data_IF_001855430987
#
_entry.id   IF_001855430987
#
_cell.length_a   1.000
_cell.length_b   1.000
_cell.length_c   1.000
_cell.angle_alpha   90.00
_cell.angle_beta   90.00
_cell.angle_gamma   90.00
#
_symmetry.space_group_name_H-M   'P 1'
#
loop_
_entity.id
_entity.type
_entity.pdbx_description
1 polymer ?
#
# COMPACT_ATOMS: atom_id res chain seq x y z
N UNK A 1 5.12 19.75 -12.41
CA UNK A 1 5.51 19.24 -10.81
C UNK A 1 7.24 18.28 -10.84
N UNK A 2 7.64 18.53 -9.68
CA UNK A 2 9.27 17.52 -9.73
C UNK A 2 8.43 16.71 -8.97
N UNK A 3 8.44 15.45 -9.79
CA UNK A 3 8.01 14.06 -8.43
C UNK A 3 9.56 13.55 -8.14
N UNK A 4 9.26 13.31 -6.94
CA UNK A 4 10.69 12.81 -6.47
C UNK A 4 10.36 10.93 -5.85
N UNK A 5 11.41 10.31 -7.00
CA UNK A 5 10.93 9.15 -7.01
C UNK A 5 12.32 8.66 -6.63
N UNK A 6 12.15 8.34 -5.06
CA UNK A 6 13.49 7.79 -4.48
C UNK A 6 13.55 6.27 -4.80
N UNK A 7 14.63 6.60 -5.81
CA UNK A 7 14.76 4.71 -5.87
C UNK A 7 16.39 4.22 -5.46
N UNK A 8 16.10 3.42 -4.74
CA UNK A 8 17.57 2.76 -4.16
C UNK A 8 17.71 1.29 -3.85
N UNK A 9 18.50 0.52 -4.46
CA UNK A 9 18.59 -0.79 -4.80
C UNK A 9 18.95 -0.30 -2.69
N UNK A 10 17.92 -1.50 -1.80
CA UNK A 10 18.10 -1.00 -0.72
C UNK A 10 19.13 -1.95 -0.14
N UNK A 11 19.74 -1.29 0.74
CA UNK A 11 21.22 -1.70 1.64
C UNK A 11 20.22 -3.24 2.64
N UNK A 12 20.47 -4.01 2.55
CA UNK A 12 20.30 -5.45 3.42
C UNK A 12 19.60 -4.64 5.13
N UNK A 13 20.62 -3.70 5.17
CA UNK A 13 20.62 -3.17 6.45
C UNK A 13 18.96 -2.45 6.97
N UNK A 14 18.62 -2.05 5.89
CA UNK A 14 17.65 -1.12 5.86
C UNK A 14 16.37 -2.25 5.90
N UNK A 15 15.80 -3.17 5.68
CA UNK A 15 15.08 -4.02 5.55
C UNK A 15 14.81 -4.53 7.17
N UNK A 16 16.36 -4.65 7.62
CA UNK A 16 15.91 -5.01 8.57
C UNK A 16 16.03 -4.30 9.82
N UNK A 17 16.11 -2.94 9.65
CA UNK A 17 16.10 -1.50 10.82
C UNK A 17 14.26 -1.97 10.98
N UNK A 18 13.71 -1.69 9.85
CA UNK A 18 12.24 -1.81 9.84
C UNK A 18 11.49 -3.00 9.91
N UNK A 19 12.08 -3.83 10.02
CA UNK A 19 11.67 -5.07 10.58
C UNK A 19 11.74 -5.29 12.15
N UNK A 20 12.82 -5.37 12.79
CA UNK A 20 13.60 -4.64 14.19
C UNK A 20 12.10 -4.04 14.95
N UNK A 21 12.00 -2.49 14.03
CA UNK A 21 11.19 -1.47 15.04
C UNK A 21 9.82 -2.33 14.93
N UNK A 22 9.41 -2.60 13.92
CA UNK A 22 8.35 -3.59 13.46
C UNK A 22 7.92 -4.81 15.40
N UNK A 23 8.60 -5.75 14.89
CA UNK A 23 9.01 -6.58 16.31
C UNK A 23 8.85 -6.23 17.35
N UNK A 24 9.53 -4.65 17.43
CA UNK A 24 9.87 -3.98 18.88
C UNK A 24 9.11 -3.29 19.19
N UNK A 25 8.02 -3.21 18.40
CA UNK A 25 6.90 -1.57 18.71
C UNK A 25 5.53 -2.46 18.50
N UNK A 26 5.21 -3.06 17.38
CA UNK A 26 4.47 -3.86 17.09
C UNK A 26 3.79 -3.19 15.81
N UNK A 27 2.09 -2.94 15.97
CA UNK A 27 1.63 -2.12 15.21
C UNK A 27 1.90 -0.83 15.68
N UNK A 28 1.67 0.44 15.43
CA UNK A 28 1.83 1.68 16.17
C UNK A 28 0.48 2.10 16.88
N UNK A 29 0.26 2.50 17.87
CA UNK A 29 -1.05 2.77 18.52
C UNK A 29 -1.61 3.79 17.87
N UNK A 30 -2.69 4.18 18.15
CA UNK A 30 -3.83 5.40 17.54
C UNK A 30 -3.00 6.39 16.33
N UNK A 31 -2.37 6.73 17.01
CA UNK A 31 -1.60 8.37 16.49
C UNK A 31 -0.82 7.78 14.86
N UNK A 32 -0.73 6.04 14.20
CA UNK A 32 0.10 6.21 13.52
C UNK A 32 -0.74 5.71 12.21
N UNK A 33 -2.41 5.35 12.12
CA UNK A 33 -3.21 4.52 11.72
C UNK A 33 -3.19 5.06 10.34
N UNK A 34 -2.87 4.37 9.05
CA UNK A 34 -2.58 4.50 7.67
C UNK A 34 -4.18 4.80 7.71
N UNK A 35 -5.35 3.97 7.57
CA UNK A 35 -6.78 4.13 7.08
C UNK A 35 -7.46 4.63 8.69
N UNK A 36 -7.88 5.48 8.31
CA UNK A 36 -9.77 5.44 9.21
C UNK A 36 -10.42 4.60 9.27
N UNK A 37 -11.02 4.08 9.84
CA UNK A 37 -12.42 3.17 9.97
C UNK A 37 -13.02 3.30 9.01
N UNK A 38 -13.10 2.24 7.78
CA UNK A 38 -14.57 2.42 6.33
C UNK A 38 -15.42 2.37 7.64
N UNK A 39 -16.20 3.32 6.70
CA UNK A 39 -17.43 4.02 7.16
C UNK A 39 -18.62 2.28 7.16
N UNK A 40 -19.91 2.32 7.51
CA UNK A 40 -20.31 1.33 7.46
C UNK A 40 -20.54 0.54 6.19
N UNK A 41 -20.87 1.30 5.26
CA UNK A 41 -21.37 1.02 3.97
C UNK A 41 -19.82 0.28 3.26
N UNK A 42 -18.68 0.45 3.63
CA UNK A 42 -17.58 0.16 2.97
C UNK A 42 -16.63 -1.02 3.85
N UNK A 43 -17.30 -1.02 5.22
CA UNK A 43 -16.58 -2.19 6.16
C UNK A 43 -16.90 -3.64 5.48
N UNK A 44 -18.03 -3.62 5.19
CA UNK A 44 -17.92 -5.06 5.06
C UNK A 44 -17.55 -5.96 3.71
N UNK A 45 -17.71 -4.71 2.31
CA UNK A 45 -16.10 -5.10 1.40
C UNK A 45 -14.57 -5.32 2.30
N UNK A 46 -14.42 -4.29 3.07
CA UNK A 46 -12.98 -4.57 3.49
C UNK A 46 -12.81 -5.89 4.26
N UNK A 47 -13.67 -6.19 5.30
CA UNK A 47 -13.67 -7.17 5.71
C UNK A 47 -13.94 -8.84 4.89
N UNK A 48 -14.66 -8.69 4.06
CA UNK A 48 -14.38 -10.33 3.05
C UNK A 48 -13.04 -10.08 2.51
N UNK A 49 -12.38 -9.05 1.54
CA UNK A 49 -11.71 -9.15 1.00
C UNK A 49 -10.21 -9.21 2.15
N UNK A 50 -10.12 -9.09 3.18
CA UNK A 50 -9.33 -9.51 4.21
C UNK A 50 -9.38 -10.51 4.53
N UNK A 51 -11.02 -11.56 4.61
CA UNK A 51 -11.09 -13.36 5.64
C UNK A 51 -10.37 -13.38 4.27
N UNK A 52 -10.69 -13.16 2.86
CA UNK A 52 -10.19 -14.23 1.55
C UNK A 52 -8.64 -13.95 1.51
N UNK A 53 -8.10 -13.26 1.66
CA UNK A 53 -6.75 -12.82 1.86
C UNK A 53 -5.70 -13.78 2.76
N UNK A 54 -6.36 -13.70 3.92
CA UNK A 54 -6.04 -14.53 5.12
C UNK A 54 -6.20 -16.02 4.89
N UNK A 55 -7.48 -16.37 4.30
CA UNK A 55 -7.24 -17.75 4.20
C UNK A 55 -6.32 -18.36 3.14
N UNK A 56 -5.52 -17.40 2.37
CA UNK A 56 -4.62 -17.99 1.23
C UNK A 56 -3.25 -17.65 1.80
N UNK A 57 -3.34 -17.12 3.12
CA UNK A 57 -2.24 -16.91 3.85
C UNK A 57 -2.43 -18.17 4.72
N UNK A 58 -2.91 -19.06 5.12
CA UNK A 58 -3.49 -19.54 6.10
C UNK A 58 -3.64 -19.90 7.17
N UNK A 59 -3.90 -18.16 7.32
CA UNK A 59 -3.89 -17.56 8.72
C UNK A 59 -5.64 -17.69 9.43
N UNK A 60 -5.61 -18.26 10.53
CA UNK A 60 -6.90 -18.79 11.09
C UNK A 60 -7.60 -17.65 11.32
N UNK A 61 -9.07 -17.41 11.73
CA UNK A 61 -9.82 -16.11 12.48
C UNK A 61 -9.32 -15.97 14.12
N UNK A 62 -8.66 -15.19 14.24
CA UNK A 62 -8.18 -14.84 15.69
C UNK A 62 -6.79 -14.93 15.99
N UNK A 63 -6.12 -15.66 15.04
CA UNK A 63 -4.92 -15.77 15.35
C UNK A 63 -4.43 -14.41 14.96
N UNK A 64 -3.44 -13.66 16.40
CA UNK A 64 -2.92 -12.50 15.94
C UNK A 64 -1.63 -12.50 15.67
N UNK A 65 -0.80 -13.66 16.11
CA UNK A 65 0.66 -13.99 16.33
C UNK A 65 0.94 -14.36 14.29
N UNK A 66 -0.21 -14.81 13.24
CA UNK A 66 0.45 -15.11 12.58
C UNK A 66 0.05 -14.07 11.55
N UNK A 67 -1.11 -12.90 11.81
CA UNK A 67 -1.34 -12.01 11.37
C UNK A 67 -0.62 -10.95 11.35
N UNK A 68 -0.21 -10.67 12.34
CA UNK A 68 1.24 -9.90 13.19
C UNK A 68 2.32 -10.05 11.69
N UNK A 69 2.63 -11.72 12.24
CA UNK A 69 3.50 -12.23 11.26
C UNK A 69 4.00 -11.94 9.57
N UNK A 70 2.17 -11.96 9.14
CA UNK A 70 2.13 -11.83 7.82
C UNK A 70 2.02 -10.22 7.40
N UNK A 71 1.69 -9.46 8.17
CA UNK A 71 1.55 -8.05 8.29
C UNK A 71 3.48 -7.10 8.62
N UNK A 72 4.01 -8.11 9.01
CA UNK A 72 5.42 -7.95 8.85
C UNK A 72 6.44 -7.72 7.88
N UNK A 73 5.33 -8.40 6.67
CA UNK A 73 6.21 -9.15 5.55
C UNK A 73 6.30 -7.96 4.64
N UNK A 74 5.13 -6.51 4.74
CA UNK A 74 5.11 -5.28 4.15
C UNK A 74 6.72 -4.53 4.75
N UNK A 75 7.37 -4.76 5.83
CA UNK A 75 8.71 -4.19 5.83
C UNK A 75 9.77 -4.79 5.80
N UNK A 76 9.59 -6.42 4.81
CA UNK A 76 10.57 -6.82 3.91
C UNK A 76 10.39 -6.94 2.65
N UNK A 77 9.05 -6.07 1.98
CA UNK A 77 8.82 -5.54 0.72
C UNK A 77 8.45 -6.76 0.05
N UNK A 78 7.90 -7.36 0.58
CA UNK A 78 7.40 -9.32 0.62
C UNK A 78 8.78 -10.48 -0.41
N UNK A 79 9.82 -9.40 0.28
CA UNK A 79 10.89 -10.46 -0.38
C UNK A 79 11.68 -9.93 -1.26
N UNK A 80 10.91 -8.74 -2.04
CA UNK A 80 11.36 -8.07 -3.72
C UNK A 80 12.87 -6.98 -3.33
N UNK A 81 13.69 -7.45 -3.67
CA UNK A 81 14.85 -6.78 -4.35
C UNK A 81 14.80 -5.44 -4.45
N UNK A 82 14.04 -4.59 -4.46
CA UNK A 82 13.72 -3.00 -5.06
C UNK A 82 12.17 -3.03 -4.68
N UNK A 83 12.55 -1.59 -3.69
CA UNK A 83 11.41 -0.46 -2.98
C UNK A 83 11.56 0.68 -3.33
N UNK A 84 10.66 1.40 -3.92
CA UNK A 84 10.38 2.74 -4.41
C UNK A 84 9.33 3.65 -3.35
N UNK A 85 9.77 4.44 -2.79
CA UNK A 85 9.17 5.49 -2.17
C UNK A 85 8.22 6.93 -2.59
N UNK A 86 6.76 6.70 -2.92
CA UNK A 86 6.56 7.95 -3.45
C UNK A 86 6.04 9.07 -2.64
N UNK A 87 6.66 10.33 -2.57
CA UNK A 87 6.55 11.22 -2.10
C UNK A 87 6.15 12.56 -2.78
N UNK A 88 4.95 13.18 -2.48
CA UNK A 88 4.29 14.37 -2.68
C UNK A 88 4.93 15.86 -2.18
N UNK A 89 5.15 16.64 -2.45
CA UNK A 89 5.14 18.19 -2.12
C UNK A 89 3.48 18.49 -1.10
N UNK A 90 4.29 18.77 0.21
CA UNK A 90 3.46 19.09 0.94
C UNK A 90 2.44 19.94 0.52
N UNK A 91 2.88 21.24 0.10
CA UNK A 91 1.80 22.21 -0.14
C UNK A 91 1.20 22.14 -1.43
N UNK A 92 1.31 21.03 -1.77
CA UNK A 92 0.52 20.92 -3.32
C UNK A 92 -0.51 19.99 -2.47
N UNK A 93 -2.12 20.71 -3.28
CA UNK A 93 -3.26 20.36 -3.49
C UNK A 93 -3.70 18.44 -4.03
N UNK A 94 -4.69 18.64 -3.19
CA UNK A 94 -5.20 16.76 -3.37
C UNK A 94 -4.91 16.03 -4.94
N UNK A 95 -5.41 17.11 -5.94
CA UNK A 95 -4.60 16.65 -7.30
C UNK A 95 -3.15 16.22 -7.32
N UNK A 96 -1.73 16.80 -6.76
CA UNK A 96 -1.11 15.44 -6.63
C UNK A 96 -0.75 14.43 -6.25
N UNK A 97 -2.01 14.05 -5.90
CA UNK A 97 -2.16 12.68 -4.92
C UNK A 97 -2.84 11.74 -6.15
N UNK A 98 -3.47 12.68 -6.82
CA UNK A 98 -4.29 11.85 -8.13
C UNK A 98 -3.29 11.57 -8.94
N UNK A 99 -2.40 12.31 -9.47
CA UNK A 99 -0.86 12.64 -10.29
C UNK A 99 0.02 11.23 -9.85
N UNK A 100 0.16 11.38 -8.73
CA UNK A 100 1.34 9.99 -8.22
C UNK A 100 0.37 9.09 -8.29
N UNK A 101 -0.92 8.88 -7.81
CA UNK A 101 -1.33 7.59 -8.57
C UNK A 101 -1.35 7.42 -9.89
N UNK A 102 -1.67 8.09 -10.83
CA UNK A 102 -1.76 7.65 -12.18
C UNK A 102 -0.06 7.26 -12.63
N UNK A 103 0.88 7.91 -12.16
CA UNK A 103 2.34 7.79 -12.00
C UNK A 103 2.51 6.54 -11.46
N UNK A 104 2.10 5.78 -10.64
CA UNK A 104 2.55 4.44 -9.86
C UNK A 104 1.31 3.29 -10.47
N UNK A 105 0.25 4.04 -11.77
CA UNK A 105 -0.60 2.51 -12.04
C UNK A 105 0.51 2.61 -13.43
N UNK A 106 0.78 3.98 -14.07
CA UNK A 106 1.59 3.40 -15.11
C UNK A 106 3.17 2.78 -14.76
N UNK A 107 4.01 2.86 -14.03
CA UNK A 107 4.65 2.28 -12.96
C UNK A 107 4.45 0.60 -13.15
N UNK A 108 4.07 0.54 -12.46
CA UNK A 108 2.84 -0.58 -12.19
C UNK A 108 3.13 -1.50 -13.50
N UNK A 109 1.96 -0.94 -14.61
CA UNK A 109 1.62 -1.84 -15.53
C UNK A 109 2.76 -1.94 -16.39
N UNK A 110 4.11 -0.51 -16.72
CA UNK A 110 5.29 -1.08 -16.94
C UNK A 110 6.28 -2.30 -16.78
N UNK A 111 6.40 -2.11 -15.58
CA UNK A 111 6.87 -3.13 -15.11
C UNK A 111 6.18 -4.77 -15.24
N UNK A 112 5.10 -4.46 -15.24
CA UNK A 112 4.04 -5.94 -15.96
C UNK A 112 4.42 -6.46 -17.22
N UNK A 113 4.91 -5.59 -17.57
CA UNK A 113 5.30 -5.78 -19.26
C UNK A 113 6.49 -6.14 -19.20
N UNK A 114 7.08 -6.17 -18.65
CA UNK A 114 8.64 -6.77 -18.29
C UNK A 114 8.62 -7.53 -17.64
N UNK A 115 7.71 -8.50 -17.12
CA UNK A 115 7.50 -9.35 -16.34
C UNK A 115 7.93 -9.07 -15.14
N UNK A 116 7.89 -8.42 -14.63
CA UNK A 116 7.75 -7.80 -13.07
C UNK A 116 6.78 -7.55 -12.43
N UNK A 117 6.77 -8.29 -11.59
CA UNK A 117 5.78 -8.12 -10.08
C UNK A 117 6.21 -6.64 -9.48
N UNK A 118 4.57 -6.15 -8.89
CA UNK A 118 4.56 -4.92 -7.98
C UNK A 118 3.82 -5.17 -6.76
N UNK A 119 3.97 -4.60 -5.66
CA UNK A 119 2.88 -4.48 -4.92
C UNK A 119 3.33 -2.99 -4.50
N UNK A 120 2.27 -2.40 -4.61
CA UNK A 120 1.64 -0.88 -3.60
C UNK A 120 1.31 -1.41 -2.39
N UNK A 121 2.65 -0.72 -1.39
CA UNK A 121 2.30 -1.08 -0.02
C UNK A 121 2.09 0.26 1.14
N UNK A 122 0.87 0.72 1.14
CA UNK A 122 0.24 2.11 2.50
C UNK A 122 0.89 1.67 3.40
N UNK A 123 1.14 0.24 3.99
CA UNK A 123 1.91 0.15 5.64
C UNK A 123 2.74 0.85 6.04
N UNK A 124 3.92 1.00 4.63
CA UNK A 124 5.17 1.46 4.69
C UNK A 124 5.04 3.10 5.47
N UNK A 125 4.18 3.52 5.30
CA UNK A 125 3.74 5.37 5.77
C UNK A 125 3.35 5.21 6.92
N UNK A 126 3.22 4.21 7.83
CA UNK A 126 3.19 4.26 9.63
C UNK A 126 4.68 4.78 9.96
N UNK A 127 5.58 4.28 8.75
CA UNK A 127 7.10 4.83 9.44
C UNK A 127 7.86 5.36 8.55
N UNK A 128 7.12 6.60 8.28
CA UNK A 128 8.25 7.61 7.39
C UNK A 128 8.91 8.62 7.54
N UNK A 129 9.16 8.54 8.90
CA UNK A 129 10.32 8.92 9.80
C UNK A 129 11.48 8.15 9.74
N UNK A 130 11.15 6.65 10.11
CA UNK A 130 12.59 6.01 9.41
C UNK A 130 13.13 5.64 8.24
N UNK A 131 11.59 6.32 7.21
CA UNK A 131 12.51 6.37 5.38
C UNK A 131 12.82 7.54 5.78
N UNK A 132 12.89 8.74 6.11
CA UNK A 132 13.11 9.76 5.99
C UNK A 132 14.63 10.55 6.44
N UNK A 133 14.71 9.19 7.93
CA UNK A 133 15.85 9.31 8.22
C UNK A 133 16.93 8.88 7.36
N UNK A 134 16.75 7.48 6.78
CA UNK A 134 17.46 6.52 5.60
C UNK A 134 17.74 7.50 4.99
N UNK A 135 17.25 7.92 3.90
CA UNK A 135 17.03 9.01 2.54
C UNK A 135 16.98 10.66 2.47
N UNK A 136 17.43 10.78 3.74
CA UNK A 136 17.22 12.40 4.00
C UNK A 136 16.05 12.98 3.46
N UNK A 137 15.17 12.79 3.31
CA UNK A 137 13.93 13.72 2.54
C UNK A 137 13.34 14.49 3.45
N UNK A 138 13.31 15.97 2.75
CA UNK A 138 12.72 16.96 3.53
C UNK A 138 11.63 16.81 3.96
N UNK A 139 11.17 17.81 5.57
CA UNK A 139 10.24 17.59 5.78
C UNK A 139 9.33 18.24 4.79
N UNK A 140 9.30 18.85 3.74
CA UNK A 140 8.17 19.63 2.92
C UNK A 140 7.23 18.74 2.22
N UNK A 141 7.72 17.16 2.29
CA UNK A 141 7.53 15.79 1.75
C UNK A 141 6.42 15.06 2.69
N UNK A 142 5.39 14.50 2.24
CA UNK A 142 5.13 13.36 2.81
C UNK A 142 4.77 12.35 1.91
N UNK A 143 5.04 10.44 2.48
CA UNK A 143 5.41 10.07 2.11
C UNK A 143 3.66 9.62 1.55
N UNK A 144 3.48 8.76 0.48
CA UNK A 144 2.00 8.46 -0.03
C UNK A 144 1.65 6.84 0.14
N UNK A 145 2.81 6.35 -0.73
CA UNK A 145 2.95 4.88 -1.15
C UNK A 145 4.97 4.24 -1.00
N UNK A 146 4.53 3.28 -0.49
CA UNK A 146 5.55 2.22 -1.34
C UNK A 146 5.30 1.72 -2.15
N UNK A 147 6.08 0.90 -3.25
CA UNK A 147 6.09 0.31 -4.35
C UNK A 147 7.29 -0.65 -4.56
N UNK A 148 6.99 -2.09 -3.55
CA UNK A 148 8.02 -3.19 -3.90
C UNK A 148 8.02 -3.86 -5.37
N UNK A 149 8.94 -4.22 -5.63
CA UNK A 149 9.20 -4.44 -7.57
C UNK A 149 10.05 -5.63 -7.66
N UNK A 150 9.44 -7.07 -8.16
CA UNK A 150 10.97 -8.03 -8.26
C UNK A 150 10.04 -9.05 -8.91
N UNK A 151 11.10 -10.16 -9.11
CA UNK A 151 9.82 -11.11 -9.67
C UNK A 151 9.31 -12.26 -9.06
N UNK A 152 7.74 -12.30 -10.03
CA UNK A 152 7.03 -12.54 -8.84
C UNK A 152 7.37 -14.03 -8.72
N UNK A 153 6.82 -14.52 -7.81
CA UNK A 153 6.88 -15.93 -7.07
C UNK A 153 5.31 -17.12 -7.59
N UNK A 154 5.50 -17.95 -7.64
CA UNK A 154 4.58 -19.21 -7.71
C UNK A 154 3.33 -19.09 -6.43
N UNK A 155 3.39 -18.27 -5.69
CA UNK A 155 2.48 -18.26 -4.88
C UNK A 155 0.76 -17.97 -5.01
N UNK A 156 0.28 -18.57 -4.54
CA UNK A 156 -1.34 -18.39 -4.44
C UNK A 156 -1.87 -17.21 -4.80
N UNK A 157 -1.37 -16.58 -3.35
CA UNK A 157 -1.56 -14.94 -3.48
C UNK A 157 -1.37 -14.27 -4.31
N UNK A 158 -0.52 -14.34 -5.61
CA UNK A 158 -0.25 -13.83 -6.54
C UNK A 158 -1.54 -14.10 -7.59
N UNK A 159 -2.36 -15.14 -7.29
CA UNK A 159 -3.83 -15.45 -8.40
C UNK A 159 -5.15 -14.74 -8.05
N UNK A 160 -4.73 -14.46 -6.29
CA UNK A 160 -5.70 -13.75 -6.20
C UNK A 160 -6.53 -12.85 -6.76
N UNK A 161 -7.62 -12.64 -6.90
CA UNK A 161 -8.25 -11.76 -7.93
C UNK A 161 -9.48 -10.94 -6.67
N UNK A 162 -9.35 -9.89 -5.89
CA UNK A 162 -10.54 -9.44 -5.23
C UNK A 162 -11.83 -8.95 -6.21
N UNK A 163 -13.02 -9.39 -5.44
CA UNK A 163 -14.29 -9.15 -6.32
C UNK A 163 -14.29 -7.68 -6.48
N UNK A 164 -15.09 -7.24 -7.68
CA UNK A 164 -15.72 -5.74 -7.99
C UNK A 164 -16.63 -5.61 -8.01
N UNK A 165 -17.63 -4.61 -7.73
CA UNK A 165 -18.57 -4.07 -7.88
C UNK A 165 -18.76 -4.04 -9.38
N UNK A 166 -20.08 -4.14 -9.72
CA UNK A 166 -20.17 -3.89 -10.92
C UNK A 166 -20.43 -2.24 -11.65
N UNK A 167 -20.39 -2.20 -12.82
CA UNK A 167 -19.78 -1.51 -13.40
C UNK A 167 -21.51 -0.60 -12.93
N UNK A 168 -22.86 -0.91 -12.97
CA UNK A 168 -23.99 -0.43 -13.04
C UNK A 168 -24.07 0.17 -11.67
N UNK A 169 -22.95 -0.11 -10.67
CA UNK A 169 -23.54 0.40 -9.27
C UNK A 169 -22.40 1.23 -9.34
N UNK A 170 -22.08 1.65 -9.94
CA UNK A 170 -20.27 2.72 -10.10
C UNK A 170 -21.22 4.15 -10.65
N UNK A 171 -22.17 4.00 -11.64
CA UNK A 171 -22.99 4.96 -12.44
C UNK A 171 -23.99 5.79 -11.69
N UNK A 172 -23.87 6.85 -11.21
CA UNK A 172 -24.92 7.90 -10.53
C UNK A 172 -25.71 7.92 -11.47
N UNK A 173 -27.40 7.51 -11.21
CA UNK A 173 -28.40 7.99 -12.28
C UNK A 173 -28.25 9.82 -11.91
N UNK A 174 -28.70 10.46 -13.09
CA UNK A 174 -28.90 11.72 -13.03
C UNK A 174 -30.33 11.67 -12.33
N UNK A 175 -30.49 13.01 -11.51
CA UNK A 175 -31.84 13.17 -11.10
C UNK A 175 -32.92 13.89 -12.10
N UNK A 176 -33.66 12.84 -12.40
CA UNK A 176 -34.82 13.59 -13.51
C UNK A 176 -35.54 14.93 -13.09
N UNK A 177 -35.16 15.94 -13.65
CA UNK A 177 -35.54 17.41 -13.75
C UNK A 177 -37.15 17.10 -13.31
N UNK A 178 -37.37 17.50 -12.17
CA UNK A 178 -39.35 17.43 -12.06
C UNK A 178 -39.39 18.79 -13.26
N UNK A 179 -40.34 18.46 -14.23
CA UNK A 179 -40.75 19.78 -15.39
C UNK A 179 -42.04 20.83 -14.29
N UNK A 180 -41.67 21.31 -13.85
CA UNK A 180 -42.59 22.52 -13.60
C UNK A 180 -43.59 23.15 -14.03
#
# INVERSE_FOLDING_TARGET
ARWHVLSKIMRKGFKNKLRLIFSRYGLPTSNRSIVKPYVAELKPRAERVGRELYTLFGVARGDRDARDKQWGKNYEFFGAPVELFVYIHKSLHIYAASDAGLMMENLMLSAHAHGLGTCAQGAVNIWDDVVRDEFEVSKDYRLICGIAIGYPSDSPVNSFQANRIDVDELLLKAKKKSKK
#
